data_IF_706846499488
#
_entry.id   IF_706846499488
#
_cell.length_a   1.000
_cell.length_b   1.000
_cell.length_c   1.000
_cell.angle_alpha   90.00
_cell.angle_beta   90.00
_cell.angle_gamma   90.00
#
_symmetry.space_group_name_H-M   'P 1'
#
loop_
_entity.id
_entity.type
_entity.pdbx_description
1 polymer ?
#
# COMPACT_ATOMS: atom_id res chain seq x y z
N UNK A 1 -12.51 10.37 -13.92
CA UNK A 1 -13.74 10.17 -13.01
C UNK A 1 -15.22 9.02 -13.73
N UNK A 2 -15.15 8.25 -12.26
CA UNK A 2 -16.60 7.09 -12.91
C UNK A 2 -17.52 8.04 -12.77
N UNK A 3 -18.72 8.03 -13.90
CA UNK A 3 -19.57 8.77 -14.32
C UNK A 3 -19.60 9.78 -15.27
N UNK A 4 -18.15 9.91 -15.39
CA UNK A 4 -17.90 11.20 -16.17
C UNK A 4 -17.22 12.72 -15.42
N UNK A 5 -16.88 13.79 -16.54
CA UNK A 5 -16.11 14.78 -16.05
C UNK A 5 -14.86 14.34 -15.67
N UNK A 6 -13.81 15.91 -15.71
CA UNK A 6 -12.32 15.85 -15.60
C UNK A 6 -12.57 16.61 -14.20
N UNK A 7 -11.38 16.41 -13.37
CA UNK A 7 -10.83 17.51 -12.19
C UNK A 7 -8.92 16.45 -11.99
N UNK A 8 -8.72 17.13 -11.22
CA UNK A 8 -7.17 17.13 -10.58
C UNK A 8 -7.25 15.61 -9.65
N UNK A 9 -5.82 14.63 -10.62
CA UNK A 9 -5.92 13.01 -9.94
C UNK A 9 -6.21 13.12 -8.77
N UNK A 10 -5.78 13.37 -7.68
CA UNK A 10 -5.89 13.67 -6.28
C UNK A 10 -7.59 13.89 -5.96
N UNK A 11 -8.17 14.33 -6.66
CA UNK A 11 -9.66 15.17 -6.35
C UNK A 11 -10.39 13.93 -7.23
N UNK A 12 -10.19 13.41 -8.19
CA UNK A 12 -10.55 11.83 -8.73
C UNK A 12 -10.38 11.17 -8.11
N UNK A 13 -9.13 10.93 -7.33
CA UNK A 13 -9.10 9.46 -6.54
C UNK A 13 -10.41 9.44 -5.09
N UNK A 14 -10.01 10.73 -4.72
CA UNK A 14 -11.17 11.18 -3.40
C UNK A 14 -12.81 10.55 -4.08
N UNK A 15 -12.83 11.48 -5.01
CA UNK A 15 -14.24 10.74 -5.77
C UNK A 15 -14.57 9.81 -5.86
N UNK A 16 -13.88 8.57 -7.09
CA UNK A 16 -13.44 7.53 -7.07
C UNK A 16 -13.56 6.44 -6.06
N UNK A 17 -12.42 6.67 -5.01
CA UNK A 17 -12.69 5.54 -3.83
C UNK A 17 -13.91 5.87 -2.71
N UNK A 18 -14.26 7.49 -3.18
CA UNK A 18 -15.51 7.03 -2.43
C UNK A 18 -16.71 6.72 -2.93
N UNK A 19 -16.82 6.36 -4.36
CA UNK A 19 -17.52 5.27 -4.64
C UNK A 19 -17.63 4.18 -4.39
N UNK A 20 -16.72 3.28 -4.38
CA UNK A 20 -16.08 2.17 -4.34
C UNK A 20 -16.53 2.01 -2.23
N UNK A 21 -16.09 2.40 -1.96
CA UNK A 21 -16.62 2.23 -0.25
C UNK A 21 -17.76 2.54 0.34
N UNK A 22 -18.34 3.73 -0.16
CA UNK A 22 -19.64 4.28 0.62
C UNK A 22 -20.39 3.57 1.43
N UNK A 23 -20.78 2.45 0.43
CA UNK A 23 -22.61 1.42 0.48
C UNK A 23 -21.98 0.72 1.54
N UNK A 24 -20.54 0.06 1.64
CA UNK A 24 -19.89 -0.81 2.42
C UNK A 24 -20.16 -2.44 1.42
N UNK A 25 -20.08 -1.89 -0.07
CA UNK A 25 -19.98 -3.57 -1.04
C UNK A 25 -19.05 -3.50 -1.50
N UNK A 26 -17.91 -4.15 -0.69
CA UNK A 26 -16.57 -4.33 -1.51
C UNK A 26 -16.17 -5.73 -0.95
N UNK A 27 -15.31 -5.92 -1.62
CA UNK A 27 -14.11 -7.09 -1.28
C UNK A 27 -13.69 -6.82 0.20
N UNK A 28 -13.50 -8.36 0.68
CA UNK A 28 -12.62 -8.48 2.18
C UNK A 28 -11.55 -9.54 2.16
N UNK A 29 -10.46 -9.12 2.60
CA UNK A 29 -9.51 -10.15 3.00
C UNK A 29 -9.28 -10.45 4.52
N UNK A 30 -9.06 -11.49 5.12
CA UNK A 30 -9.41 -12.10 6.44
C UNK A 30 -7.80 -12.34 6.35
N UNK A 31 -7.36 -12.31 7.67
CA UNK A 31 -6.20 -13.07 8.41
C UNK A 31 -6.39 -13.24 9.76
N UNK A 32 -6.01 -14.33 10.10
CA UNK A 32 -5.48 -14.42 11.90
C UNK A 32 -5.49 -13.26 12.68
N UNK A 33 -6.02 -12.20 13.03
CA UNK A 33 -5.73 -10.90 13.69
C UNK A 33 -6.11 -9.59 12.46
N UNK A 34 -5.88 -9.56 11.52
CA UNK A 34 -6.37 -8.69 10.78
C UNK A 34 -7.49 -8.42 9.86
N UNK A 35 -8.11 -7.83 9.05
CA UNK A 35 -9.21 -7.04 8.17
C UNK A 35 -8.69 -6.38 7.02
N UNK A 36 -8.61 -6.40 6.07
CA UNK A 36 -8.80 -5.04 5.27
C UNK A 36 -9.81 -5.41 4.26
N UNK A 37 -9.93 -4.16 3.38
CA UNK A 37 -10.94 -4.17 2.07
C UNK A 37 -9.91 -4.09 0.72
N UNK A 38 -9.16 -4.85 0.36
CA UNK A 38 -8.07 -5.10 -0.81
C UNK A 38 -8.76 -3.57 -2.13
N UNK A 39 -10.25 -3.45 -2.63
CA UNK A 39 -10.62 -3.10 -3.42
C UNK A 39 -10.42 -1.39 -2.77
N UNK A 40 -10.56 -1.02 -1.99
CA UNK A 40 -10.71 0.23 -1.79
C UNK A 40 -9.52 0.73 -2.58
N UNK A 41 -8.34 0.10 -2.72
CA UNK A 41 -7.20 0.52 -3.91
C UNK A 41 -7.86 1.25 -4.86
N UNK A 42 -8.60 0.76 -5.46
CA UNK A 42 -9.37 0.82 -7.30
C UNK A 42 -9.67 2.12 -7.35
N UNK A 43 -10.43 2.79 -6.75
CA UNK A 43 -10.78 4.34 -6.72
C UNK A 43 -9.13 5.26 -7.55
N UNK A 44 -8.16 5.33 -6.44
CA UNK A 44 -7.44 5.93 -6.47
C UNK A 44 -6.79 5.65 -7.58
N UNK A 45 -5.98 4.24 -7.67
CA UNK A 45 -5.50 3.26 -8.81
C UNK A 45 -6.19 3.92 -10.02
N UNK A 46 -7.36 3.34 -10.26
CA UNK A 46 -7.67 4.08 -11.37
C UNK A 46 -7.87 5.52 -11.70
N UNK A 47 -7.56 6.97 -10.62
CA UNK A 47 -7.56 8.06 -10.84
C UNK A 47 -5.71 8.14 -11.30
N UNK A 48 -5.07 7.67 -10.97
CA UNK A 48 -3.57 7.39 -11.45
C UNK A 48 -3.18 7.17 -12.57
N UNK A 49 -3.75 6.07 -13.36
CA UNK A 49 -3.96 5.03 -14.48
C UNK A 49 -4.59 6.55 -15.52
N UNK A 50 -5.68 6.87 -15.19
CA UNK A 50 -6.45 7.85 -16.37
C UNK A 50 -5.18 9.02 -16.09
N UNK A 51 -4.96 9.74 -14.89
CA UNK A 51 -3.91 10.80 -15.13
C UNK A 51 -2.43 10.71 -16.02
N UNK A 52 -1.72 9.35 -15.90
CA UNK A 52 -0.67 9.51 -16.76
C UNK A 52 -1.20 8.38 -18.53
N UNK A 53 -2.24 8.35 -18.33
CA UNK A 53 -2.84 7.39 -19.79
C UNK A 53 -2.51 6.08 -19.78
N UNK A 54 -2.26 5.60 -19.00
CA UNK A 54 -1.79 4.05 -18.61
C UNK A 54 -2.76 2.90 -19.49
N UNK A 55 -2.04 1.95 -20.13
CA UNK A 55 -2.77 0.83 -20.47
C UNK A 55 -3.49 0.29 -19.59
N UNK A 56 -4.53 -0.75 -20.22
CA UNK A 56 -4.96 -1.35 -19.26
C UNK A 56 -4.36 -2.77 -18.60
N UNK A 57 -3.48 -3.06 -18.82
CA UNK A 57 -1.98 -4.06 -18.50
C UNK A 57 -1.15 -3.18 -17.18
N UNK A 58 -1.20 -1.91 -17.76
CA UNK A 58 -0.17 -0.94 -16.80
C UNK A 58 -1.09 -0.79 -15.17
N UNK A 59 -2.12 -0.49 -15.63
CA UNK A 59 -3.29 -0.33 -14.23
C UNK A 59 -3.85 -1.36 -13.64
N UNK A 60 -4.00 -2.92 -14.29
CA UNK A 60 -3.78 -3.99 -13.72
C UNK A 60 -3.20 -4.69 -12.70
N UNK A 61 -2.04 -4.14 -13.31
CA UNK A 61 -0.30 -4.83 -13.00
C UNK A 61 -0.41 -3.86 -11.60
N UNK A 62 -0.43 -2.40 -11.02
CA UNK A 62 -0.06 -1.22 -10.37
C UNK A 62 -1.42 -1.51 -9.23
N UNK A 63 -2.54 -2.06 -9.82
CA UNK A 63 -4.13 -2.46 -9.03
C UNK A 63 -3.64 -3.83 -8.10
N UNK A 64 -2.87 -4.64 -8.61
CA UNK A 64 -2.53 -5.80 -8.41
C UNK A 64 -1.18 -6.03 -7.07
N UNK A 65 -0.77 -4.85 -7.60
CA UNK A 65 1.02 -4.64 -6.85
C UNK A 65 0.16 -3.94 -4.74
N UNK A 66 -0.98 -3.12 -5.81
CA UNK A 66 -1.52 -2.59 -4.48
C UNK A 66 -2.39 -3.50 -3.30
N UNK A 67 -3.18 -4.20 -3.81
CA UNK A 67 -3.69 -5.65 -3.34
C UNK A 67 -2.73 -6.29 -3.01
N UNK A 68 -1.67 -6.57 -3.13
CA UNK A 68 -0.68 -7.57 -2.63
C UNK A 68 -0.17 -7.09 -1.34
N UNK A 69 0.35 -5.76 -1.85
CA UNK A 69 1.20 -5.37 -0.33
C UNK A 69 -0.29 -5.12 0.85
N UNK A 70 -1.15 -4.32 0.48
CA UNK A 70 -2.18 -4.42 1.43
C UNK A 70 -2.46 -5.76 2.56
N UNK A 71 -2.87 -6.59 1.46
CA UNK A 71 -2.79 -8.06 2.47
C UNK A 71 -2.26 -8.53 2.81
N UNK A 72 -0.65 -8.83 2.35
CA UNK A 72 0.90 -8.83 2.66
C UNK A 72 0.69 -7.82 4.24
N UNK A 73 0.22 -6.77 4.10
CA UNK A 73 0.37 -6.22 5.38
C UNK A 73 -0.26 -6.70 6.86
N UNK A 74 -1.64 -6.80 6.03
CA UNK A 74 -2.69 -7.39 6.62
C UNK A 74 -2.51 -8.81 7.59
N UNK A 75 -2.14 -9.46 6.59
CA UNK A 75 -1.40 -10.89 7.38
C UNK A 75 -0.44 -11.32 8.30
N UNK A 76 0.32 -10.10 8.67
CA UNK A 76 1.52 -10.26 9.46
C UNK A 76 1.04 -8.62 11.09
N UNK A 77 0.75 -7.81 10.16
CA UNK A 77 0.62 -6.47 11.62
C UNK A 77 -1.27 -6.59 11.70
N UNK A 78 -1.24 -6.52 12.98
CA UNK A 78 -2.49 -6.39 13.83
C UNK A 78 -3.33 -5.18 13.92
N UNK A 79 -2.55 -4.14 12.82
CA UNK A 79 -3.19 -2.65 13.53
C UNK A 79 -4.21 -2.60 14.07
N UNK A 80 -5.65 -3.10 13.92
CA UNK A 80 -6.97 -2.74 14.49
C UNK A 80 -6.98 -3.15 15.91
N UNK A 81 -6.48 -4.39 16.33
CA UNK A 81 -5.96 -5.13 17.23
C UNK A 81 -5.69 -3.88 18.44
N UNK A 82 -4.65 -2.93 17.46
CA UNK A 82 -3.75 -1.84 18.50
C UNK A 82 -4.54 -0.58 18.13
N UNK A 83 -5.46 -0.28 17.91
CA UNK A 83 -6.30 1.29 18.05
C UNK A 83 -5.98 1.49 16.45
N UNK A 84 -5.51 1.20 15.60
CA UNK A 84 -5.48 1.90 14.21
C UNK A 84 -6.28 1.27 13.08
N UNK A 85 -6.82 1.98 12.66
CA UNK A 85 -8.17 1.54 11.74
C UNK A 85 -6.79 0.86 10.46
N UNK A 86 -7.83 -0.36 9.83
CA UNK A 86 -6.99 -0.67 8.57
C UNK A 86 -6.71 0.36 7.18
N UNK A 87 -7.29 1.34 7.39
CA UNK A 87 -6.92 2.36 6.59
C UNK A 87 -5.22 3.17 6.60
N UNK A 88 -4.52 2.66 6.98
CA UNK A 88 -2.94 2.85 7.16
C UNK A 88 -2.48 2.05 6.25
N UNK A 89 -3.08 0.92 6.41
CA UNK A 89 -2.66 -0.01 4.88
C UNK A 89 -2.66 0.32 3.60
N UNK A 90 -4.17 0.91 3.79
CA UNK A 90 -4.67 1.22 2.17
C UNK A 90 -3.35 2.36 1.65
N UNK A 91 -3.17 3.18 3.06
CA UNK A 91 -2.18 4.52 2.58
C UNK A 91 -1.15 3.98 1.70
N UNK A 92 -0.57 2.89 2.37
CA UNK A 92 1.14 2.64 2.24
C UNK A 92 0.69 1.75 0.51
N UNK A 93 -0.36 0.68 0.17
CA UNK A 93 -0.71 0.33 -0.77
C UNK A 93 -0.68 0.99 -2.09
N UNK A 94 -2.02 1.77 -1.63
CA UNK A 94 -2.57 3.09 -3.08
C UNK A 94 -1.30 3.95 -3.44
N UNK A 95 -0.28 4.41 -2.02
CA UNK A 95 1.03 5.62 -2.29
C UNK A 95 1.69 4.56 -3.16
N UNK A 96 1.99 2.94 -3.01
CA UNK A 96 2.56 2.41 -3.91
C UNK A 96 2.57 2.23 -5.33
N UNK A 97 1.18 1.49 -5.60
CA UNK A 97 0.48 1.77 -6.72
C UNK A 97 0.55 2.81 -7.32
N UNK A 98 0.39 3.69 -6.87
CA UNK A 98 -0.24 5.48 -7.83
C UNK A 98 1.49 5.44 -8.44
N UNK A 99 2.70 5.22 -7.16
CA UNK A 99 4.26 5.24 -7.34
C UNK A 99 4.42 4.40 -8.67
N UNK A 100 4.28 3.23 -8.97
CA UNK A 100 4.22 2.50 -10.00
C UNK A 100 3.79 3.28 -11.33
N UNK A 101 2.60 3.23 -11.35
CA UNK A 101 2.03 4.43 -12.52
C UNK A 101 2.37 5.81 -12.65
N UNK A 102 2.99 6.07 -11.58
CA UNK A 102 3.67 7.86 -12.00
C UNK A 102 4.94 6.93 -12.42
N UNK A 103 5.65 6.25 -12.61
CA UNK A 103 6.96 5.66 -13.00
C UNK A 103 8.40 6.24 -11.63
N UNK A 104 7.94 5.87 -10.47
CA UNK A 104 8.26 6.80 -9.42
C UNK A 104 9.44 5.18 -9.15
N UNK A 105 10.71 6.05 -9.12
CA UNK A 105 11.90 4.94 -8.63
C UNK A 105 11.54 4.45 -7.09
N UNK A 106 12.24 3.07 -6.82
CA UNK A 106 12.23 2.71 -5.36
C UNK A 106 12.63 3.67 -4.22
N UNK A 107 13.43 4.52 -4.08
CA UNK A 107 13.35 5.36 -3.13
C UNK A 107 12.24 6.71 -3.22
N UNK A 108 11.70 6.49 -4.23
CA UNK A 108 10.90 7.88 -4.50
C UNK A 108 9.22 6.81 -3.85
N UNK A 109 8.98 5.78 -4.43
CA UNK A 109 8.02 5.11 -3.74
C UNK A 109 8.01 4.95 -2.39
N UNK A 110 9.20 5.09 -1.86
CA UNK A 110 9.63 5.04 -0.46
C UNK A 110 8.71 6.24 0.65
N UNK A 111 9.22 7.34 -0.29
CA UNK A 111 9.13 8.48 0.17
C UNK A 111 7.50 9.12 -0.01
N UNK A 112 7.04 8.31 -0.92
CA UNK A 112 5.32 8.55 -1.50
C UNK A 112 4.25 7.94 0.02
N UNK A 113 5.25 6.53 0.43
CA UNK A 113 4.62 5.54 1.28
C UNK A 113 4.94 6.56 2.56
N UNK A 114 6.30 6.90 2.41
CA UNK A 114 5.87 7.56 4.27
C UNK A 114 4.83 8.93 4.27
N UNK A 115 5.35 9.52 3.14
CA UNK A 115 4.32 10.95 3.25
C UNK A 115 2.95 10.40 3.30
N UNK A 116 2.47 10.04 2.19
CA UNK A 116 0.84 9.43 2.63
C UNK A 116 0.35 8.43 4.16
N UNK A 117 1.43 7.92 4.54
CA UNK A 117 1.03 7.33 5.72
C UNK A 117 1.39 8.09 7.06
N UNK A 118 2.30 8.35 7.48
CA UNK A 118 2.47 9.24 8.44
C UNK A 118 1.07 10.54 8.94
N UNK A 119 0.86 11.17 7.68
CA UNK A 119 -0.18 12.11 7.99
C UNK A 119 -1.77 11.46 7.50
N UNK A 120 -2.07 10.41 7.25
CA UNK A 120 -2.99 9.43 7.48
C UNK A 120 -3.21 8.42 8.42
N UNK A 121 -3.40 9.19 9.76
CA UNK A 121 -3.48 8.21 10.88
C UNK A 121 -5.03 8.07 11.49
N UNK A 122 -5.56 7.22 10.62
CA UNK A 122 -6.73 6.61 10.93
C UNK A 122 -7.42 5.45 12.25
N UNK A 123 -8.13 5.83 13.22
CA UNK A 123 -8.00 5.04 14.83
C UNK A 123 -9.13 4.19 14.05
N UNK A 124 -9.39 3.45 15.52
CA UNK A 124 -10.34 2.25 15.14
C UNK A 124 -11.71 2.44 15.54
N UNK A 125 -11.86 3.83 16.24
CA UNK A 125 -13.29 4.54 16.85
C UNK A 125 -13.83 4.73 15.48
N UNK A 126 -13.58 4.74 14.21
CA UNK A 126 -14.40 4.93 12.68
C UNK A 126 -15.09 3.46 12.73
N UNK A 127 -15.68 2.75 13.56
CA UNK A 127 -16.04 1.33 13.51
C UNK A 127 -16.81 1.57 14.80
N UNK A 128 -16.97 2.11 15.64
CA UNK A 128 -17.61 2.40 16.68
C UNK A 128 -19.03 2.68 16.49
N UNK A 129 -20.36 1.99 17.33
CA UNK A 129 -21.63 2.63 17.33
C UNK A 129 -22.15 3.78 18.34
N UNK A 130 -22.24 4.89 17.58
CA UNK A 130 -23.29 4.38 16.22
C UNK A 130 -22.24 4.72 14.96
N UNK A 131 -22.20 3.89 14.22
CA UNK A 131 -21.19 4.21 12.98
C UNK A 131 -21.74 5.17 12.23
N UNK A 132 -20.58 6.27 12.16
CA UNK A 132 -20.73 7.49 11.14
C UNK A 132 -20.22 7.26 9.89
N UNK A 133 -20.84 8.66 8.79
CA UNK A 133 -20.91 8.25 7.56
C UNK A 133 -19.00 8.70 7.35
N UNK A 134 -18.67 8.66 8.48
CA UNK A 134 -16.77 8.92 8.11
C UNK A 134 -16.68 7.55 7.56
N UNK A 135 -16.97 6.59 8.20
CA UNK A 135 -16.78 4.84 8.11
C UNK A 135 -16.81 5.11 6.62
N UNK A 136 -17.74 5.07 5.99
CA UNK A 136 -17.85 4.84 4.18
C UNK A 136 -17.02 5.95 3.56
N UNK A 137 -16.17 6.97 4.04
CA UNK A 137 -16.09 8.21 3.04
C UNK A 137 -14.12 8.07 3.12
N UNK A 138 -14.39 7.70 5.04
CA UNK A 138 -12.55 7.64 4.95
C UNK A 138 -11.32 7.17 4.20
N UNK A 139 -11.88 5.99 3.45
CA UNK A 139 -10.93 5.77 2.36
C UNK A 139 -10.76 6.49 0.88
N UNK A 140 -11.88 7.03 0.59
CA UNK A 140 -11.61 8.02 -0.54
C UNK A 140 -10.43 9.33 -0.04
N UNK A 141 -10.75 9.84 1.39
CA UNK A 141 -9.51 10.35 1.86
C UNK A 141 -8.62 9.83 2.09
N UNK A 142 -8.43 8.78 2.48
CA UNK A 142 -7.07 8.03 1.81
C UNK A 142 -6.14 7.91 0.88
N UNK A 143 -7.44 7.40 -0.28
CA UNK A 143 -6.68 7.86 -1.65
C UNK A 143 -6.56 8.45 -2.25
N UNK A 144 -6.92 10.00 -1.86
CA UNK A 144 -6.45 11.04 -2.56
C UNK A 144 -5.49 11.54 -1.83
N UNK A 145 -4.85 11.01 -0.48
CA UNK A 145 -3.42 11.63 -0.04
C UNK A 145 -2.37 10.42 -0.86
N UNK A 146 -2.93 9.47 -0.82
CA UNK A 146 -1.82 8.63 -1.56
C UNK A 146 -1.46 8.78 -3.03
N UNK A 147 -2.09 9.33 -3.54
CA UNK A 147 -2.44 10.36 -5.16
C UNK A 147 -1.79 11.19 -4.65
N UNK A 148 -1.78 11.87 -4.44
CA UNK A 148 -0.97 13.16 -4.08
C UNK A 148 0.26 13.49 -3.32
N UNK A 149 0.82 12.23 -2.63
CA UNK A 149 1.97 12.09 -2.09
C UNK A 149 3.00 11.48 -3.25
N UNK A 150 2.04 10.55 -4.14
CA UNK A 150 3.06 10.18 -4.86
C UNK A 150 3.51 11.11 -6.07
N UNK A 151 2.62 12.17 -6.22
CA UNK A 151 2.74 13.02 -7.23
C UNK A 151 3.60 14.77 -6.48
N UNK A 152 3.97 14.37 -4.83
CA UNK A 152 5.12 14.85 -4.53
C UNK A 152 6.35 14.29 -4.16
N UNK A 153 6.32 13.15 -4.35
CA UNK A 153 7.52 12.62 -4.40
C UNK A 153 8.13 12.04 -5.81
N UNK A 154 7.05 12.42 -6.68
CA UNK A 154 7.95 12.34 -8.29
C UNK A 154 8.60 13.33 -8.29
N UNK A 155 8.73 14.90 -7.71
CA UNK A 155 8.96 15.67 -7.27
C UNK A 155 9.97 16.06 -6.65
N UNK A 156 10.55 14.87 -5.78
CA UNK A 156 11.55 15.12 -4.81
C UNK A 156 11.15 15.35 -3.65
N UNK A 157 10.21 15.38 -3.29
CA UNK A 157 9.53 15.30 -1.85
C UNK A 157 10.05 14.13 -1.46
N UNK A 158 11.07 14.37 -0.11
CA UNK A 158 10.83 13.31 0.97
C UNK A 158 9.78 13.02 2.15
N UNK A 159 10.16 11.54 2.40
CA UNK A 159 9.09 11.36 3.44
C UNK A 159 10.07 10.79 4.72
N UNK A 160 9.28 10.90 5.97
CA UNK A 160 10.04 10.38 7.26
C UNK A 160 10.78 8.80 6.79
N UNK A 161 11.96 8.56 6.33
CA UNK A 161 12.65 7.48 6.59
C UNK A 161 12.72 6.25 7.74
N UNK A 162 11.81 6.98 8.88
CA UNK A 162 11.42 6.03 9.92
C UNK A 162 10.58 5.45 10.48
N UNK A 163 10.10 5.57 9.01
CA UNK A 163 8.56 5.28 8.85
C UNK A 163 7.88 3.46 9.55
N UNK A 164 8.73 2.89 9.69
CA UNK A 164 8.77 1.09 10.13
C UNK A 164 9.38 1.56 11.38
N UNK A 165 10.78 1.31 11.27
CA UNK A 165 11.63 0.73 12.45
C UNK A 165 12.31 1.97 12.96
N UNK A 166 12.42 3.47 12.54
CA UNK A 166 12.60 4.27 13.42
C UNK A 166 11.71 4.40 14.81
N UNK A 167 12.46 5.82 15.54
CA UNK A 167 11.76 6.15 16.90
C UNK A 167 10.30 6.96 16.58
N UNK A 168 9.51 6.25 17.27
CA UNK A 168 8.19 6.43 17.17
C UNK A 168 7.59 5.87 15.75
N UNK A 169 7.84 4.91 14.91
CA UNK A 169 7.71 4.33 13.68
C UNK A 169 6.57 3.33 13.98
N UNK A 170 6.07 2.91 13.23
CA UNK A 170 4.79 2.05 13.30
C UNK A 170 5.00 0.50 13.98
N UNK A 171 6.28 -0.14 13.69
CA UNK A 171 6.70 -1.54 14.62
C UNK A 171 6.29 -0.98 16.00
N UNK A 172 7.22 0.28 16.45
CA UNK A 172 7.61 0.57 18.03
C UNK A 172 6.06 0.88 18.47
N UNK A 173 5.07 1.43 17.86
CA UNK A 173 3.66 1.90 18.02
C UNK A 173 2.73 1.13 18.51
N UNK A 174 2.77 0.08 17.06
CA UNK A 174 2.09 -1.47 17.48
C UNK A 174 2.84 -2.88 18.14
N UNK A 175 3.63 -2.19 18.81
CA UNK A 175 4.85 -3.46 19.25
C UNK A 175 4.49 -4.30 18.51
N UNK A 176 5.00 -4.49 17.17
CA UNK A 176 4.93 -5.64 16.17
C UNK A 176 6.12 -5.58 15.03
N UNK A 177 7.14 -6.79 15.71
CA UNK A 177 8.05 -6.69 14.56
C UNK A 177 7.67 -7.20 13.25
N UNK A 178 7.65 -6.00 11.86
CA UNK A 178 7.22 -6.63 10.82
C UNK A 178 7.93 -7.39 9.88
N UNK A 179 9.12 -7.05 9.92
CA UNK A 179 10.04 -8.03 9.26
C UNK A 179 10.24 -9.44 9.51
N UNK A 180 9.57 -10.15 10.48
CA UNK A 180 9.45 -11.45 10.94
C UNK A 180 8.06 -11.73 10.69
N UNK A 181 7.69 -12.20 9.67
CA UNK A 181 6.25 -12.16 9.20
C UNK A 181 5.93 -13.48 8.45
N UNK A 182 6.94 -14.00 7.76
CA UNK A 182 6.76 -15.37 6.18
C UNK A 182 7.33 -15.80 6.58
N UNK A 183 7.70 -17.27 6.45
CA UNK A 183 8.26 -18.47 6.37
C UNK A 183 8.96 -18.01 4.47
N UNK A 184 10.33 -19.10 4.28
CA UNK A 184 10.62 -18.10 3.25
C UNK A 184 10.05 -19.08 2.16
N UNK A 185 8.82 -19.94 2.81
CA UNK A 185 8.31 -20.75 1.62
C UNK A 185 7.08 -19.70 1.29
N UNK A 186 6.41 -19.06 2.47
CA UNK A 186 5.38 -18.19 1.91
C UNK A 186 6.03 -16.79 1.05
N UNK A 187 7.00 -16.81 1.30
CA UNK A 187 7.85 -15.18 0.73
C UNK A 187 7.71 -16.00 -1.33
N UNK A 188 8.26 -17.22 -1.10
CA UNK A 188 8.40 -17.94 -2.15
C UNK A 188 6.89 -18.45 -3.14
N UNK A 189 6.16 -18.99 -2.68
CA UNK A 189 4.79 -19.12 -2.65
C UNK A 189 3.88 -17.87 -3.54
N UNK A 190 4.46 -16.51 -3.15
CA UNK A 190 4.11 -15.50 -3.64
C UNK A 190 4.58 -14.63 -4.64
N UNK A 191 5.96 -14.59 -4.50
CA UNK A 191 6.51 -14.59 -5.97
C UNK A 191 6.21 -15.42 -7.20
N UNK A 192 5.65 -16.47 -6.52
CA UNK A 192 5.41 -17.45 -7.82
C UNK A 192 3.93 -16.96 -8.10
N UNK A 193 2.71 -16.83 -7.32
CA UNK A 193 1.96 -16.10 -7.63
C UNK A 193 2.36 -14.83 -8.21
N UNK A 194 2.66 -13.80 -7.69
CA UNK A 194 2.81 -12.67 -8.64
C UNK A 194 3.28 -12.63 -10.47
N UNK A 195 4.50 -14.13 -10.14
CA UNK A 195 4.86 -14.55 -11.43
C UNK A 195 4.09 -15.14 -12.56
N UNK A 196 3.33 -15.39 -11.94
CA UNK A 196 2.38 -16.26 -12.43
C UNK A 196 0.87 -15.29 -13.42
N UNK A 197 0.62 -14.31 -12.08
CA UNK A 197 -0.29 -13.60 -12.74
C UNK A 197 -0.02 -12.74 -13.65
N UNK A 198 0.94 -11.90 -13.51
CA UNK A 198 1.66 -11.11 -14.48
C UNK A 198 1.99 -11.72 -15.82
N UNK A 199 2.35 -13.29 -15.68
CA UNK A 199 2.82 -14.25 -16.76
C UNK A 199 1.43 -14.19 -18.03
N UNK A 200 0.16 -14.36 -17.10
CA UNK A 200 -0.83 -14.98 -17.53
C UNK A 200 -1.45 -13.98 -17.85
N UNK A 201 -1.22 -12.48 -17.41
CA UNK A 201 -1.62 -11.07 -18.25
C UNK A 201 -1.23 -10.80 -19.18
N UNK A 202 0.21 -10.90 -19.04
CA UNK A 202 1.10 -10.15 -20.16
C UNK A 202 1.87 -11.51 -21.23
N UNK A 203 1.23 -12.64 -21.28
CA UNK A 203 2.12 -13.26 -21.89
C UNK A 203 3.56 -13.58 -21.68
N UNK A 204 4.30 -12.80 -21.22
CA UNK A 204 5.89 -12.55 -20.93
C UNK A 204 6.00 -13.99 -19.71
N UNK A 205 6.86 -14.55 -19.36
CA UNK A 205 7.57 -15.88 -19.15
C UNK A 205 7.80 -15.25 -17.90
N UNK A 206 7.74 -16.50 -16.67
CA UNK A 206 7.93 -15.44 -14.96
C UNK A 206 9.45 -15.15 -15.41
N UNK A 207 10.56 -16.11 -15.84
CA UNK A 207 11.91 -15.72 -16.49
C UNK A 207 12.24 -14.52 -16.59
N UNK A 208 11.50 -14.19 -17.32
CA UNK A 208 12.11 -12.82 -18.34
C UNK A 208 11.11 -11.21 -17.60
N UNK A 209 10.15 -11.39 -16.31
CA UNK A 209 9.36 -10.10 -15.99
C UNK A 209 10.73 -9.86 -14.95
N UNK A 210 11.61 -10.19 -14.54
CA UNK A 210 12.66 -9.62 -13.23
C UNK A 210 14.06 -9.23 -13.79
N UNK A 211 14.68 -9.48 -14.96
CA UNK A 211 15.95 -9.10 -15.30
C UNK A 211 16.63 -8.20 -15.63
N UNK A 212 16.18 -6.99 -14.82
CA UNK A 212 16.75 -5.56 -14.59
C UNK A 212 16.98 -4.85 -13.65
N UNK A 213 17.88 -5.72 -13.19
CA UNK A 213 18.94 -5.35 -11.79
C UNK A 213 20.39 -6.50 -11.62
N UNK A 214 21.33 -5.86 -11.69
CA UNK A 214 22.11 -7.19 -11.84
C UNK A 214 22.37 -7.80 -10.08
N UNK A 215 22.22 -9.09 -9.85
CA UNK A 215 22.69 -9.89 -8.91
C UNK A 215 22.99 -9.48 -7.65
N UNK A 216 21.66 -9.87 -6.82
CA UNK A 216 21.74 -9.87 -5.08
C UNK A 216 22.44 -11.26 -4.66
N UNK A 217 23.27 -11.50 -5.43
CA UNK A 217 24.57 -12.81 -5.00
C UNK A 217 25.29 -12.68 -3.60
N UNK A 218 25.45 -11.64 -3.09
CA UNK A 218 26.06 -11.13 -2.00
C UNK A 218 25.82 -10.17 -0.54
N UNK A 219 24.75 -11.24 0.14
CA UNK A 219 25.24 -9.87 0.98
C UNK A 219 25.16 -11.44 2.37
N UNK A 220 26.08 -11.05 2.74
CA UNK A 220 27.03 -11.87 4.10
C UNK A 220 25.92 -11.52 5.20
N UNK A 221 25.63 -12.86 5.81
CA UNK A 221 24.85 -12.76 7.24
C UNK A 221 25.89 -12.81 8.30
N UNK A 222 25.70 -11.42 8.58
CA UNK A 222 26.67 -10.88 9.90
C UNK A 222 25.63 -10.50 11.32
N UNK A 223 25.65 -11.97 11.78
CA UNK A 223 25.82 -11.53 13.70
C UNK A 223 26.58 -10.93 14.40
N UNK A 224 25.75 -9.86 14.78
CA UNK A 224 25.83 -9.43 16.44
C UNK A 224 25.06 -8.55 16.58
N UNK A 225 24.36 -8.62 17.48
CA UNK A 225 22.87 -7.76 18.38
C UNK A 225 23.82 -7.58 19.23
N UNK A 226 24.63 -6.50 19.36
CA UNK A 226 24.66 -5.93 20.70
C UNK A 226 24.67 -4.67 21.41
N UNK A 227 23.68 -5.00 22.13
CA UNK A 227 23.99 -4.09 23.51
C UNK A 227 23.47 -2.36 23.28
N UNK A 228 22.29 -2.17 23.48
CA UNK A 228 21.38 -0.47 23.66
C UNK A 228 21.01 -0.64 25.68
N UNK A 229 21.84 -0.12 26.26
CA UNK A 229 21.59 -0.35 27.94
C UNK A 229 20.90 0.52 28.19
N UNK A 230 19.85 -0.18 29.57
CA UNK A 230 18.50 1.12 29.78
C UNK A 230 19.04 1.76 30.37
N UNK A 231 18.26 3.17 30.55
CA UNK A 231 18.56 4.70 30.90
C UNK A 231 17.50 5.63 30.85
#
# INVERSE_FOLDING_TARGET
MIGGGKTAPDQAALYNSGLVRYVDLLDSYMSPGGLCHPSDNFGAILAAAEHVKASGEDFMLALAVAYEIQCRFTAVVPVMAKGFNHAIQLAISSAAGAGKLFGLTGDQIANAISIATVDNISLTCVHVEPVSQWKGFSPGMTGMRAVYAASLAKRGFTGPSGLFEGPNGIMSMISCDMRFGRSDEQKRALAAGLLRVVSEATGERPDDIFFGAPSLRSIPMGTDCACIPDK
#
